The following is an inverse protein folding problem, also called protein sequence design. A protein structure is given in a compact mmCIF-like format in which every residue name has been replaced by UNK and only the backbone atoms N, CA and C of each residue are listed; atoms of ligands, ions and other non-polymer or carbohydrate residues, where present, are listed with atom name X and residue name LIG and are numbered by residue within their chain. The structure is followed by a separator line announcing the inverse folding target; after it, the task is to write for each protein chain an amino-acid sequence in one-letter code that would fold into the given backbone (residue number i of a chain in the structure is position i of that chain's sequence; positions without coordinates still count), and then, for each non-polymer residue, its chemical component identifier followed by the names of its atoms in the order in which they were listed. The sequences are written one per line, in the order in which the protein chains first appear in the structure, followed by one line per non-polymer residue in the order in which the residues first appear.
data_IF_926727792918
#
_entry.id   IF_926727792918
#
_cell.length_a   1.000
_cell.length_b   1.000
_cell.length_c   1.000
_cell.angle_alpha   90.00
_cell.angle_beta   90.00
_cell.angle_gamma   90.00
#
_symmetry.space_group_name_H-M   'P 1'
#
loop_
_entity.id
_entity.type
_entity.pdbx_description
1 polymer ?
#
# COMPACT_ATOMS: atom_id res chain seq x y z
N UNK A 1 4.51 48.76 -85.45
CA UNK A 1 2.84 48.08 -85.22
C UNK A 1 3.47 46.59 -84.49
N UNK A 2 2.95 46.86 -83.24
CA UNK A 2 2.89 45.47 -82.09
C UNK A 2 1.46 44.89 -82.24
N UNK A 3 1.64 43.68 -82.16
CA UNK A 3 0.86 42.72 -81.45
C UNK A 3 1.26 42.28 -80.38
N UNK A 4 0.86 42.85 -79.19
CA UNK A 4 -0.30 42.56 -78.56
C UNK A 4 -0.30 40.79 -78.08
N UNK A 5 -0.29 40.72 -76.60
CA UNK A 5 0.25 39.87 -75.46
C UNK A 5 -1.32 39.57 -75.44
N UNK A 6 -2.22 37.91 -75.45
CA UNK A 6 -2.77 37.57 -74.30
C UNK A 6 -3.17 36.05 -74.49
N UNK A 7 -2.11 35.37 -73.53
CA UNK A 7 -3.25 34.11 -72.89
C UNK A 7 -2.95 34.03 -70.84
N UNK A 8 -4.37 33.94 -70.72
CA UNK A 8 -4.74 34.06 -68.57
C UNK A 8 -4.67 32.77 -68.50
N UNK A 9 -4.49 32.62 -67.23
CA UNK A 9 -5.23 31.70 -66.42
C UNK A 9 -4.20 30.73 -64.83
N UNK A 10 -4.46 31.15 -64.07
CA UNK A 10 -3.90 30.87 -62.46
C UNK A 10 -4.15 29.42 -62.61
N UNK A 11 -3.73 28.89 -61.48
CA UNK A 11 -3.17 29.49 -59.75
C UNK A 11 -2.34 28.35 -59.19
N UNK A 12 -1.82 29.45 -57.77
CA UNK A 12 -0.34 29.27 -57.11
C UNK A 12 -1.42 27.34 -56.53
N UNK A 13 -0.29 27.06 -56.52
CA UNK A 13 -0.05 25.52 -55.40
C UNK A 13 0.80 25.89 -54.23
N UNK A 14 -0.14 26.26 -53.01
CA UNK A 14 0.26 26.54 -51.79
C UNK A 14 0.93 25.95 -51.32
N UNK A 15 2.60 26.01 -50.43
CA UNK A 15 2.99 24.71 -49.32
C UNK A 15 2.02 24.13 -48.85
N UNK A 16 1.54 22.81 -49.24
CA UNK A 16 1.35 22.15 -48.21
C UNK A 16 2.37 21.22 -47.47
N UNK A 17 3.25 22.01 -46.03
CA UNK A 17 3.81 21.48 -45.20
C UNK A 17 3.29 20.94 -44.21
N UNK A 18 3.61 19.49 -43.82
CA UNK A 18 3.14 18.96 -42.71
C UNK A 18 2.75 19.73 -41.76
N UNK A 19 0.74 19.64 -40.74
CA UNK A 19 0.85 20.03 -40.02
C UNK A 19 0.11 19.24 -39.28
N UNK A 20 -0.08 17.77 -39.59
CA UNK A 20 -0.56 16.88 -38.51
C UNK A 20 0.11 15.95 -37.66
N UNK A 21 1.65 16.81 -37.06
CA UNK A 21 2.69 15.98 -36.53
C UNK A 21 2.19 16.14 -35.07
N UNK A 22 1.33 17.23 -34.59
CA UNK A 22 1.56 17.13 -32.95
C UNK A 22 0.48 16.71 -32.29
N UNK A 23 -0.55 15.38 -32.79
CA UNK A 23 -1.78 15.19 -31.34
C UNK A 23 -0.92 13.66 -31.23
N UNK A 24 0.46 12.73 -31.77
CA UNK A 24 0.60 11.95 -30.88
C UNK A 24 1.76 11.75 -29.72
N UNK A 25 2.65 12.99 -29.93
CA UNK A 25 3.49 13.48 -28.91
C UNK A 25 2.29 13.66 -27.40
N UNK A 26 1.20 14.14 -27.50
CA UNK A 26 0.03 14.93 -26.46
C UNK A 26 -0.30 13.73 -25.71
N UNK A 27 -1.03 12.81 -26.57
CA UNK A 27 -1.05 11.12 -25.49
C UNK A 27 -0.38 10.46 -25.21
N UNK A 28 0.83 10.47 -25.69
CA UNK A 28 2.26 9.72 -24.57
C UNK A 28 2.83 10.10 -23.72
N UNK A 29 2.92 11.34 -23.47
CA UNK A 29 2.89 12.14 -22.24
C UNK A 29 2.22 11.99 -21.17
N UNK A 30 0.74 12.52 -21.31
CA UNK A 30 -0.11 12.61 -20.17
C UNK A 30 -0.59 10.75 -19.75
N UNK A 31 -0.60 9.56 -20.29
CA UNK A 31 0.03 8.59 -20.63
C UNK A 31 1.40 8.00 -19.40
N UNK A 32 2.36 8.90 -19.92
CA UNK A 32 3.37 8.39 -18.91
C UNK A 32 3.42 8.98 -17.27
N UNK A 33 2.88 10.39 -18.06
CA UNK A 33 3.14 11.40 -16.56
C UNK A 33 2.13 10.82 -15.51
N UNK A 34 0.52 10.08 -15.76
CA UNK A 34 -0.42 9.24 -15.24
C UNK A 34 0.26 8.29 -14.84
N UNK A 35 1.23 7.45 -15.57
CA UNK A 35 2.31 6.23 -15.09
C UNK A 35 3.02 6.41 -13.42
N UNK A 36 3.64 7.72 -14.32
CA UNK A 36 4.59 8.24 -12.98
C UNK A 36 3.86 8.17 -11.79
N UNK A 37 2.85 9.13 -11.75
CA UNK A 37 1.96 9.22 -10.65
C UNK A 37 1.89 7.67 -9.93
N UNK A 38 0.79 6.88 -10.19
CA UNK A 38 0.41 5.78 -9.88
C UNK A 38 1.55 5.22 -9.29
N UNK A 39 2.87 5.20 -9.60
CA UNK A 39 3.77 4.54 -9.61
C UNK A 39 4.37 5.38 -8.18
N UNK A 40 4.61 6.53 -8.08
CA UNK A 40 4.97 7.59 -7.02
C UNK A 40 4.04 7.07 -6.17
N UNK A 41 3.03 7.21 -6.18
CA UNK A 41 1.69 6.80 -5.36
C UNK A 41 1.73 5.70 -4.22
N UNK A 42 2.01 4.65 -5.77
CA UNK A 42 2.50 3.20 -4.93
C UNK A 42 3.62 2.94 -3.87
N UNK A 43 4.48 3.55 -4.61
CA UNK A 43 6.05 3.76 -3.57
C UNK A 43 5.69 3.94 -2.70
N UNK A 44 4.88 5.32 -2.05
CA UNK A 44 4.54 5.83 -0.97
C UNK A 44 3.73 5.21 -0.04
N UNK A 45 2.72 4.20 -0.65
CA UNK A 45 2.11 3.51 0.31
C UNK A 45 3.07 2.22 0.86
N UNK A 46 4.04 1.69 -0.19
CA UNK A 46 4.65 0.42 0.73
C UNK A 46 5.61 1.02 1.35
N UNK A 47 6.17 2.40 1.38
CA UNK A 47 6.88 3.01 2.49
C UNK A 47 5.91 3.30 3.67
N UNK A 48 5.16 3.34 3.66
CA UNK A 48 3.91 3.22 4.38
C UNK A 48 3.84 2.20 5.39
N UNK A 49 3.25 1.11 4.55
CA UNK A 49 3.09 -0.49 4.83
C UNK A 49 4.95 -0.54 5.99
N UNK A 50 5.71 -0.29 5.28
CA UNK A 50 6.89 -0.92 5.90
C UNK A 50 7.14 -0.29 7.40
N UNK A 51 6.72 0.69 6.89
CA UNK A 51 6.80 1.70 8.88
C UNK A 51 5.64 1.09 9.32
N UNK A 52 4.67 0.87 8.95
CA UNK A 52 3.80 0.48 9.86
C UNK A 52 4.01 -1.05 10.49
N UNK A 53 4.36 -1.91 9.43
CA UNK A 53 5.17 -3.14 10.08
C UNK A 53 6.19 -2.92 10.65
N UNK A 54 7.12 -2.22 10.75
CA UNK A 54 7.96 -2.06 12.07
C UNK A 54 7.42 -1.73 13.22
N UNK A 55 6.19 -0.53 13.00
CA UNK A 55 6.04 -0.53 14.30
C UNK A 55 4.81 -1.22 15.29
N UNK A 56 4.28 -2.64 13.81
CA UNK A 56 3.64 -3.65 14.33
C UNK A 56 4.28 -4.59 15.15
N UNK A 57 5.64 -4.73 14.02
CA UNK A 57 6.76 -6.04 15.42
C UNK A 57 7.02 -5.68 16.42
N UNK A 58 8.12 -4.25 16.38
CA UNK A 58 8.50 -3.45 17.99
C UNK A 58 7.09 -3.37 18.80
N UNK A 59 5.65 -3.31 18.83
CA UNK A 59 4.76 -2.97 19.66
C UNK A 59 4.40 -4.84 20.29
N UNK A 60 4.59 -5.59 19.03
CA UNK A 60 4.40 -7.46 19.00
C UNK A 60 5.59 -8.06 19.92
N UNK A 61 6.63 -7.52 20.03
CA UNK A 61 8.10 -7.96 20.77
C UNK A 61 7.60 -7.61 22.07
N UNK A 62 7.29 -6.22 22.23
CA UNK A 62 7.05 -5.52 23.66
C UNK A 62 5.70 -5.77 24.29
N UNK A 63 4.95 -6.26 23.79
CA UNK A 63 3.07 -7.38 24.08
C UNK A 63 3.69 -8.71 24.71
N UNK A 64 5.08 -9.35 24.30
CA UNK A 64 5.57 -10.52 24.62
C UNK A 64 6.29 -10.15 25.80
N UNK A 65 6.93 -9.42 25.46
CA UNK A 65 7.98 -9.36 27.00
C UNK A 65 6.94 -8.89 28.24
N UNK A 66 5.90 -8.04 28.00
CA UNK A 66 5.08 -7.59 29.19
C UNK A 66 4.31 -9.16 29.78
N UNK A 67 3.64 -9.93 28.60
CA UNK A 67 3.33 -11.10 28.72
C UNK A 67 3.44 -11.88 29.52
N UNK A 68 4.76 -12.13 29.36
CA UNK A 68 5.71 -12.72 29.83
C UNK A 68 6.08 -12.53 31.34
N UNK A 69 6.38 -11.51 31.75
CA UNK A 69 6.80 -10.55 33.04
C UNK A 69 5.32 -11.10 33.39
N UNK A 70 4.24 -11.01 33.31
CA UNK A 70 2.45 -10.83 34.34
C UNK A 70 2.52 -12.50 34.35
N UNK A 71 2.88 -13.74 33.26
CA UNK A 71 2.95 -14.75 33.41
C UNK A 71 3.83 -15.35 34.58
N UNK A 72 5.64 -14.59 35.03
CA UNK A 72 6.82 -14.97 35.96
C UNK A 72 6.10 -14.82 36.37
N UNK A 73 5.43 -13.27 37.53
CA UNK A 73 5.24 -12.50 38.67
C UNK A 73 3.47 -13.83 38.87
N UNK A 74 2.65 -14.08 37.92
CA UNK A 74 1.79 -14.99 38.56
C UNK A 74 2.30 -16.45 38.90
N UNK A 75 2.95 -16.78 38.63
CA UNK A 75 3.88 -18.36 38.79
C UNK A 75 4.49 -17.87 40.26
N UNK A 76 5.28 -16.95 40.29
CA UNK A 76 6.10 -16.64 41.46
C UNK A 76 5.30 -16.28 42.76
N UNK A 77 4.29 -15.99 42.65
CA UNK A 77 2.94 -15.85 43.72
C UNK A 77 1.72 -16.82 43.67
N UNK A 78 2.10 -18.66 43.20
CA UNK A 78 1.59 -19.38 43.09
C UNK A 78 0.33 -19.62 42.50
N UNK A 79 -0.01 -18.65 41.35
CA UNK A 79 -1.36 -18.76 40.67
C UNK A 79 -1.34 -19.46 39.80
N UNK A 80 -2.09 -19.27 38.76
CA UNK A 80 -1.79 -20.08 37.53
C UNK A 80 -1.60 -20.06 36.45
N UNK A 81 -0.82 -20.96 35.52
CA UNK A 81 -0.03 -20.15 34.44
C UNK A 81 -0.72 -19.59 33.63
N UNK A 82 -2.23 -19.74 33.30
CA UNK A 82 -3.45 -18.90 32.41
C UNK A 82 -4.78 -18.70 33.09
N UNK A 83 -4.95 -17.33 33.11
CA UNK A 83 -6.65 -16.88 33.44
C UNK A 83 -7.26 -16.90 32.01
N UNK A 84 -8.06 -17.96 32.39
CA UNK A 84 -8.97 -18.11 30.78
C UNK A 84 -9.88 -17.00 30.83
N UNK A 85 -10.82 -16.02 31.43
CA UNK A 85 -11.47 -14.73 31.35
C UNK A 85 -10.54 -13.63 30.38
N UNK A 86 -9.31 -13.85 31.01
CA UNK A 86 -8.11 -12.85 30.30
C UNK A 86 -7.97 -13.29 29.11
N UNK A 87 -7.76 -14.41 28.74
CA UNK A 87 -7.72 -14.42 27.43
C UNK A 87 -8.79 -14.87 26.47
N UNK A 88 -9.88 -14.77 26.80
CA UNK A 88 -11.48 -13.99 26.29
C UNK A 88 -11.08 -12.73 26.14
N UNK A 89 -11.12 -11.83 26.93
CA UNK A 89 -11.21 -10.79 26.98
C UNK A 89 -9.82 -10.12 25.30
N UNK A 90 -8.75 -11.00 25.31
CA UNK A 90 -7.74 -10.31 24.37
C UNK A 90 -8.34 -10.90 23.05
N UNK A 91 -9.62 -12.23 23.03
CA UNK A 91 -10.13 -12.88 21.73
C UNK A 91 -11.27 -11.78 21.33
N UNK A 92 -11.58 -11.16 22.13
CA UNK A 92 -12.97 -10.37 21.88
C UNK A 92 -12.58 -9.48 21.62
N UNK A 93 -10.93 -9.03 21.77
CA UNK A 93 -10.73 -7.52 21.39
C UNK A 93 -10.23 -7.28 19.92
N UNK A 94 -9.80 -8.10 19.74
CA UNK A 94 -9.43 -8.23 17.94
C UNK A 94 -10.45 -9.05 16.80
N UNK A 95 -12.00 -9.18 17.66
CA UNK A 95 -13.21 -9.53 16.59
C UNK A 95 -13.47 -8.61 15.56
N UNK A 96 -13.15 -7.40 15.97
CA UNK A 96 -13.08 -5.89 15.14
C UNK A 96 -12.40 -6.12 13.80
N UNK A 97 -11.56 -7.37 13.75
CA UNK A 97 -10.95 -7.56 12.10
C UNK A 97 -11.19 -8.62 11.77
N UNK A 98 -12.63 -9.08 12.37
CA UNK A 98 -12.98 -10.62 11.72
C UNK A 98 -12.56 -11.83 12.03
N UNK A 99 -12.47 -12.76 11.46
CA UNK A 99 -12.16 -14.16 11.54
C UNK A 99 -10.38 -13.80 11.40
N UNK A 100 -9.53 -13.21 10.67
CA UNK A 100 -8.17 -13.28 10.56
C UNK A 100 -7.73 -12.48 12.39
N UNK A 101 -8.73 -11.50 13.07
CA UNK A 101 -8.83 -10.92 14.10
C UNK A 101 -8.28 -12.48 15.22
N UNK A 102 -9.28 -13.30 15.15
CA UNK A 102 -9.02 -14.22 16.44
C UNK A 102 -7.63 -15.21 15.97
N UNK A 103 -7.01 -15.21 14.79
CA UNK A 103 -6.13 -15.91 14.26
C UNK A 103 -4.77 -15.07 14.93
N UNK A 104 -4.93 -13.60 14.62
CA UNK A 104 -3.68 -12.80 15.25
C UNK A 104 -4.06 -12.60 17.04
N UNK A 105 -4.91 -12.80 17.83
CA UNK A 105 -5.03 -12.80 18.91
C UNK A 105 -4.44 -14.68 19.23
N UNK A 106 -5.16 -15.67 19.10
CA UNK A 106 -4.50 -16.72 19.03
C UNK A 106 -2.78 -16.75 19.24
N UNK A 107 -2.20 -16.23 17.98
CA UNK A 107 -0.70 -15.68 17.66
C UNK A 107 0.13 -15.29 19.04
N UNK A 108 -0.41 -14.24 19.23
CA UNK A 108 -0.09 -13.16 20.22
C UNK A 108 -0.56 -13.57 22.05
N UNK A 109 -1.32 -14.33 22.09
CA UNK A 109 -1.47 -15.14 23.51
C UNK A 109 -0.32 -16.53 23.45
N UNK A 110 -0.41 -17.16 22.30
CA UNK A 110 1.13 -17.94 22.04
C UNK A 110 2.42 -17.65 21.97
N UNK A 111 2.83 -16.08 21.70
CA UNK A 111 3.67 -15.58 21.73
C UNK A 111 4.32 -15.80 23.67
N UNK A 112 3.47 -15.07 24.41
CA UNK A 112 3.15 -14.37 25.45
C UNK A 112 3.13 -15.76 26.75
N UNK A 113 3.12 -17.20 26.51
CA UNK A 113 2.43 -18.24 27.48
C UNK A 113 3.64 -19.35 26.97
N UNK A 114 3.89 -18.84 25.44
CA UNK A 114 4.00 -20.77 25.19
C UNK A 114 2.77 -21.46 24.65
N UNK A 115 3.15 -22.41 23.99
CA UNK A 115 1.88 -23.30 23.77
C UNK A 115 1.20 -23.75 24.44
N UNK A 116 0.18 -24.42 24.77
CA UNK A 116 -0.46 -25.09 25.44
C UNK A 116 -1.07 -26.20 24.83
N UNK A 117 -0.19 -27.17 26.38
CA UNK A 117 -0.07 -28.40 25.87
C UNK A 117 1.12 -29.50 25.38
N UNK A 118 2.74 -28.96 25.93
CA UNK A 118 3.43 -30.20 26.10
C UNK A 118 3.70 -30.91 27.20
#
# INVERSE_FOLDING_TARGET
MSQHVSNEAAPAGRSGQDDTATDLDTATNLDTATNLDIATNLDALRTEIDYLDAEILRLVQRRTAVSQAVGNARRAAGGPRVVHGREMAVLNRYRELGKEGYELAMLLLRLGRGQLGR
#
